data_IF_856534099914
#
_entry.id   IF_856534099914
#
_cell.length_a   1.000
_cell.length_b   1.000
_cell.length_c   1.000
_cell.angle_alpha   90.00
_cell.angle_beta   90.00
_cell.angle_gamma   90.00
#
_symmetry.space_group_name_H-M   'P 1'
#
loop_
_entity.id
_entity.type
_entity.pdbx_description
1 polymer ?
#
# COMPACT_ATOMS: atom_id res chain seq x y z
N UNK A 1 32.97 13.09 3.94
CA UNK A 1 32.59 11.77 2.98
C UNK A 1 30.74 11.57 3.17
N UNK A 2 29.99 12.29 2.02
CA UNK A 2 28.64 12.34 2.52
C UNK A 2 28.13 10.72 2.17
N UNK A 3 27.51 10.56 3.01
CA UNK A 3 26.94 8.78 3.25
C UNK A 3 25.79 8.98 1.91
N UNK A 4 25.75 7.81 0.92
CA UNK A 4 24.81 7.90 -0.18
C UNK A 4 23.35 7.99 0.75
N UNK A 5 22.82 8.64 0.33
CA UNK A 5 21.55 8.29 1.13
C UNK A 5 20.70 7.26 0.38
N UNK A 6 20.32 6.06 1.44
CA UNK A 6 19.73 4.86 0.67
C UNK A 6 18.84 5.27 0.12
N UNK A 7 18.08 4.74 -1.39
CA UNK A 7 16.87 5.46 -2.16
C UNK A 7 15.60 4.64 -1.67
N UNK A 8 14.80 5.25 -2.05
CA UNK A 8 13.18 4.71 -1.71
C UNK A 8 13.18 3.63 -2.17
N UNK A 9 12.74 2.63 -2.12
CA UNK A 9 12.41 1.29 -2.48
C UNK A 9 10.83 0.46 -2.65
N UNK A 10 10.19 0.09 -3.52
CA UNK A 10 8.94 -0.37 -2.77
C UNK A 10 9.05 -2.15 -3.80
N UNK A 11 8.92 -3.19 -2.82
CA UNK A 11 8.53 -4.44 -2.97
C UNK A 11 7.05 -4.66 -3.09
N UNK A 12 6.52 -5.50 -3.97
CA UNK A 12 5.11 -5.52 -4.22
C UNK A 12 5.13 -6.95 -3.80
N UNK A 13 4.59 -6.96 -2.15
CA UNK A 13 4.26 -8.53 -2.05
C UNK A 13 3.02 -9.24 -2.10
N UNK A 14 2.22 -8.04 -2.64
CA UNK A 14 1.06 -8.58 -3.44
C UNK A 14 0.13 -7.31 -3.63
N UNK A 15 -0.84 -7.89 -4.82
CA UNK A 15 -1.36 -6.79 -5.71
C UNK A 15 -3.01 -6.86 -6.54
N UNK A 16 -3.34 -8.02 -6.01
CA UNK A 16 -4.65 -8.70 -6.09
C UNK A 16 -5.90 -7.93 -5.53
N UNK A 17 -6.63 -7.39 -6.69
CA UNK A 17 -7.59 -6.48 -5.88
C UNK A 17 -8.75 -7.88 -5.23
N UNK A 18 -9.44 -7.29 -3.64
CA UNK A 18 -10.42 -8.22 -3.20
C UNK A 18 -10.23 -9.55 -2.85
N UNK A 19 -9.27 -10.52 -3.84
CA UNK A 19 -9.05 -11.65 -3.18
C UNK A 19 -7.74 -12.39 -4.17
N UNK A 20 -6.90 -12.72 -3.69
CA UNK A 20 -6.19 -13.45 -4.16
C UNK A 20 -6.25 -14.48 -5.42
N UNK A 21 -4.98 -14.50 -6.35
CA UNK A 21 -5.00 -14.96 -7.45
C UNK A 21 -4.75 -16.36 -7.58
N UNK A 22 -4.82 -17.36 -8.18
CA UNK A 22 -3.65 -18.28 -7.92
C UNK A 22 -1.77 -17.74 -8.82
N UNK A 23 -1.23 -17.91 -7.37
CA UNK A 23 0.42 -17.27 -7.34
C UNK A 23 0.49 -15.97 -7.10
N UNK A 24 -0.65 -15.00 -6.43
CA UNK A 24 -0.05 -14.10 -6.06
C UNK A 24 -1.30 -13.48 -4.97
N UNK A 25 -0.72 -12.81 -4.00
CA UNK A 25 -1.01 -12.02 -2.67
C UNK A 25 -2.55 -11.13 -3.15
N UNK A 26 -3.33 -10.54 -2.05
CA UNK A 26 -3.87 -9.66 -1.80
C UNK A 26 -3.13 -8.04 -1.63
N UNK A 27 -3.46 -7.51 -1.43
CA UNK A 27 -3.06 -5.84 -1.06
C UNK A 27 -1.79 -5.76 -0.14
N UNK A 28 -0.72 -6.15 -0.58
CA UNK A 28 0.86 -5.88 0.31
C UNK A 28 1.82 -5.50 0.05
N UNK A 29 2.63 -4.17 0.32
CA UNK A 29 3.87 -3.70 0.07
C UNK A 29 4.76 -3.43 1.09
N UNK A 30 6.37 -3.59 0.57
CA UNK A 30 7.38 -3.38 1.42
C UNK A 30 8.03 -1.99 1.35
N UNK A 31 8.22 -1.07 1.99
CA UNK A 31 8.54 -0.06 1.63
C UNK A 31 10.05 0.41 2.49
N UNK A 32 11.38 0.59 1.38
CA UNK A 32 12.29 1.25 2.65
C UNK A 32 13.42 1.89 2.28
N UNK A 33 13.57 2.53 3.05
CA UNK A 33 14.44 3.80 2.95
C UNK A 33 15.61 3.70 4.36
N UNK A 34 16.57 4.08 4.38
CA UNK A 34 17.93 4.74 5.57
C UNK A 34 17.76 3.49 6.21
N UNK A 35 17.72 2.12 6.44
CA UNK A 35 17.84 0.85 6.96
C UNK A 35 16.21 0.90 7.59
N UNK A 36 15.10 1.17 7.54
CA UNK A 36 13.76 1.40 7.89
C UNK A 36 12.99 0.32 6.80
N UNK A 37 12.30 -0.43 7.61
CA UNK A 37 11.55 -1.43 6.29
C UNK A 37 10.07 -1.19 6.89
N UNK A 38 9.41 -0.79 6.07
CA UNK A 38 7.64 -0.64 6.52
C UNK A 38 6.74 -2.02 5.60
N UNK A 39 5.78 -2.35 6.16
CA UNK A 39 5.06 -3.07 5.75
C UNK A 39 3.52 -2.57 5.74
N UNK A 40 3.55 -2.29 4.06
CA UNK A 40 2.31 -1.18 3.88
C UNK A 40 1.28 -1.99 3.33
N UNK A 41 -0.05 -1.98 4.25
CA UNK A 41 -1.13 -3.19 4.04
C UNK A 41 -0.64 -4.63 3.96
N UNK A 42 -1.54 -5.68 4.91
CA UNK A 42 -1.05 -7.03 5.07
C UNK A 42 -2.07 -7.74 4.53
N UNK A 43 -2.95 -8.08 3.38
CA UNK A 43 -3.45 -8.61 2.71
C UNK A 43 -3.21 -10.11 2.99
N UNK A 44 -4.12 -10.88 2.58
CA UNK A 44 -3.33 -12.59 2.64
C UNK A 44 -3.02 -13.20 1.49
N UNK A 45 -1.87 -13.51 1.77
CA UNK A 45 -0.54 -14.12 1.27
C UNK A 45 0.60 -13.27 1.23
N UNK A 46 0.40 -12.14 1.34
CA UNK A 46 1.85 -11.19 2.12
C UNK A 46 2.54 -11.50 2.96
N UNK A 47 2.66 -11.42 3.79
CA UNK A 47 2.69 -12.37 4.88
C UNK A 47 4.03 -13.55 4.24
N UNK A 48 3.76 -14.50 3.88
CA UNK A 48 4.63 -15.70 3.06
C UNK A 48 5.88 -15.02 2.23
N UNK A 49 5.29 -13.61 1.30
CA UNK A 49 6.04 -13.00 0.62
C UNK A 49 7.16 -12.28 1.37
N UNK A 50 6.52 -11.32 2.16
CA UNK A 50 7.21 -10.71 3.31
C UNK A 50 8.13 -11.25 2.98
N UNK A 51 8.43 -12.46 4.06
CA UNK A 51 9.96 -13.42 4.68
C UNK A 51 10.32 -13.63 3.54
N UNK A 52 10.39 -13.36 1.93
CA UNK A 52 11.53 -13.43 1.34
C UNK A 52 11.97 -12.02 0.96
N UNK A 53 12.02 -11.44 1.66
CA UNK A 53 12.78 -9.82 1.03
C UNK A 53 13.38 -9.04 2.56
N UNK A 54 12.46 -10.22 3.41
CA UNK A 54 12.70 -9.34 4.92
C UNK A 54 12.51 -10.33 5.98
N UNK A 55 14.08 -10.49 6.96
CA UNK A 55 13.60 -11.23 8.33
C UNK A 55 12.14 -10.75 9.41
N UNK A 56 11.19 -10.94 9.21
CA UNK A 56 10.18 -10.06 10.44
C UNK A 56 10.78 -9.63 11.27
N UNK A 57 11.85 -10.05 11.99
CA UNK A 57 12.24 -8.67 12.71
C UNK A 57 12.47 -7.49 13.06
N UNK A 58 12.79 -7.54 11.25
CA UNK A 58 13.70 -6.56 10.79
C UNK A 58 12.46 -5.33 10.19
N UNK A 59 11.01 -5.87 10.12
CA UNK A 59 9.72 -5.37 10.12
C UNK A 59 9.47 -3.75 11.06
N UNK A 60 9.93 -2.64 11.08
CA UNK A 60 9.99 -1.44 11.99
C UNK A 60 8.73 -0.98 12.50
N UNK A 61 7.61 -1.09 11.17
CA UNK A 61 6.00 -0.54 11.31
C UNK A 61 5.33 -1.48 10.55
N UNK A 62 4.24 -1.50 10.84
CA UNK A 62 2.95 -1.94 10.03
C UNK A 62 2.10 -0.44 9.97
N UNK A 63 1.87 -0.37 8.58
CA UNK A 63 0.33 0.57 8.13
C UNK A 63 -0.48 -0.04 7.44
N UNK A 64 -1.58 0.14 8.21
CA UNK A 64 -3.05 -0.40 7.74
C UNK A 64 -3.80 0.55 6.80
N UNK A 65 -4.47 0.31 5.78
CA UNK A 65 -4.90 1.08 4.68
C UNK A 65 -6.46 1.91 5.13
N UNK A 66 -6.98 0.18 5.38
CA UNK A 66 -8.39 0.07 5.89
C UNK A 66 -8.88 -1.02 6.56
N UNK A 67 -10.11 -1.57 6.92
CA UNK A 67 -10.73 -2.52 7.50
C UNK A 67 -11.13 -4.35 5.94
N UNK A 68 -11.11 -3.34 5.02
CA UNK A 68 -11.39 -4.83 3.94
C UNK A 68 -10.48 -5.58 4.36
N UNK A 69 -10.88 -7.43 4.15
CA UNK A 69 -10.23 -7.98 4.69
C UNK A 69 -8.69 -8.57 3.55
N UNK A 70 -8.76 -8.24 2.47
CA UNK A 70 -7.97 -8.21 1.33
C UNK A 70 -6.49 -7.37 1.82
N UNK A 71 -6.86 -6.47 2.76
CA UNK A 71 -5.12 -5.50 3.37
C UNK A 71 -4.88 -5.67 4.13
N UNK A 72 -5.65 -6.93 5.49
CA UNK A 72 -5.04 -6.28 7.00
C UNK A 72 -4.68 -7.79 7.39
N UNK A 73 -5.56 -9.39 6.58
CA UNK A 73 -6.19 -9.98 7.47
C UNK A 73 -4.43 -11.14 7.78
N UNK A 74 -3.46 -10.61 7.17
CA UNK A 74 -1.93 -11.58 7.17
C UNK A 74 -1.07 -10.62 8.68
N UNK A 75 -2.01 -9.63 9.28
CA UNK A 75 -1.46 -9.36 10.54
C UNK A 75 -1.98 -10.35 11.33
N UNK A 76 -2.75 -11.33 11.63
CA UNK A 76 -2.71 -11.97 12.70
C UNK A 76 -1.74 -13.03 12.64
N UNK A 77 -1.68 -13.69 11.43
CA UNK A 77 -0.50 -14.43 11.34
C UNK A 77 1.25 -14.01 11.50
N UNK A 78 1.35 -12.84 11.38
CA UNK A 78 2.29 -11.97 11.93
C UNK A 78 2.39 -11.47 13.37
N UNK A 79 1.14 -11.74 14.29
CA UNK A 79 1.36 -11.75 15.51
C UNK A 79 1.44 -13.17 16.07
N UNK A 80 1.15 -14.19 15.51
CA UNK A 80 1.67 -15.20 15.75
C UNK A 80 2.71 -15.73 15.60
N UNK A 81 3.34 -15.33 14.42
CA UNK A 81 5.10 -15.54 14.35
C UNK A 81 5.85 -14.43 14.93
N UNK A 82 5.38 -13.66 15.85
CA UNK A 82 6.07 -12.80 16.27
C UNK A 82 6.02 -13.34 18.09
N UNK A 83 4.49 -13.84 18.39
CA UNK A 83 4.42 -13.75 20.03
C UNK A 83 4.97 -15.08 20.38
N UNK A 84 4.90 -16.11 19.35
CA UNK A 84 5.08 -17.39 19.61
C UNK A 84 6.80 -17.94 19.05
N UNK A 85 7.11 -17.08 18.21
CA UNK A 85 8.50 -17.51 17.57
C UNK A 85 9.64 -17.33 18.73
N UNK A 86 11.00 -17.84 18.22
CA UNK A 86 12.20 -17.64 19.01
C UNK A 86 13.24 -17.04 18.67
N UNK A 87 13.33 -15.88 19.47
CA UNK A 87 13.04 -15.57 20.33
C UNK A 87 11.53 -14.86 20.19
N UNK A 88 10.53 -14.64 20.93
CA UNK A 88 9.31 -13.87 20.87
C UNK A 88 9.60 -12.38 20.77
N UNK A 89 8.35 -11.29 19.76
CA UNK A 89 8.71 -10.05 19.63
C UNK A 89 7.63 -9.38 20.15
N UNK A 90 7.81 -8.32 20.84
CA UNK A 90 6.61 -6.99 21.28
C UNK A 90 6.93 -5.69 21.05
N UNK A 91 5.40 -4.49 20.94
CA UNK A 91 5.88 -3.50 21.02
C UNK A 91 6.12 -3.40 19.42
N UNK A 92 5.13 -3.70 18.59
CA UNK A 92 6.04 -3.23 16.73
C UNK A 92 4.61 -2.09 16.70
N UNK A 93 4.97 -1.45 16.43
CA UNK A 93 4.18 -0.18 15.86
C UNK A 93 3.03 -0.48 14.54
N UNK A 94 2.07 -0.53 14.96
CA UNK A 94 0.83 -0.66 13.93
C UNK A 94 0.12 0.45 13.98
N UNK A 95 0.08 1.59 12.84
CA UNK A 95 -0.77 2.94 12.13
C UNK A 95 -1.70 2.01 11.20
N UNK A 96 -2.99 2.60 11.84
CA UNK A 96 -3.96 2.12 11.29
C UNK A 96 -5.09 2.71 11.44
N UNK A 97 -6.68 3.27 10.57
CA UNK A 97 -7.64 3.69 10.87
C UNK A 97 -8.62 3.76 12.16
N UNK A 98 -9.51 4.38 12.56
CA UNK A 98 -9.86 3.60 14.06
C UNK A 98 -10.77 2.62 13.91
N UNK A 99 -11.01 1.75 14.65
CA UNK A 99 -11.80 0.78 14.70
C UNK A 99 -11.53 -0.25 13.88
N UNK A 100 -10.55 -0.61 13.05
CA UNK A 100 -9.74 -1.83 12.62
C UNK A 100 -9.21 -2.71 13.54
N UNK A 101 -8.48 -2.05 14.55
CA UNK A 101 -8.05 -3.11 15.58
C UNK A 101 -9.84 -3.73 16.39
N UNK A 102 -10.59 -3.64 16.63
CA UNK A 102 -11.91 -4.45 16.68
C UNK A 102 -12.27 -5.42 15.58
N UNK A 103 -11.37 -5.45 14.60
CA UNK A 103 -11.82 -6.62 13.84
C UNK A 103 -11.07 -7.98 13.96
N UNK A 104 -10.00 -7.75 14.65
CA UNK A 104 -8.81 -8.48 15.46
C UNK A 104 -9.92 -10.02 15.81
N UNK A 105 -9.71 -11.25 16.06
CA UNK A 105 -10.02 -12.07 16.61
C UNK A 105 -9.24 -12.09 17.66
N UNK A 106 -8.04 -11.68 17.85
CA UNK A 106 -7.07 -12.11 18.65
C UNK A 106 -6.48 -10.60 19.20
N UNK A 107 -6.44 -10.57 20.88
CA UNK A 107 -5.59 -9.60 21.55
C UNK A 107 -4.16 -8.88 20.92
N UNK A 108 -4.20 -8.33 20.47
CA UNK A 108 -3.09 -8.11 19.59
C UNK A 108 -1.85 -7.47 20.51
N UNK A 109 -1.99 -6.82 21.67
CA UNK A 109 -1.26 -6.52 22.95
C UNK A 109 -0.79 -7.44 23.45
N UNK A 110 1.09 -7.34 24.04
CA UNK A 110 1.35 -6.79 23.81
C UNK A 110 2.27 -6.79 22.40
N UNK A 111 2.19 -7.72 21.97
CA UNK A 111 2.78 -7.82 20.58
C UNK A 111 3.04 -6.36 19.63
N UNK A 112 1.93 -5.74 19.59
CA UNK A 112 1.53 -5.07 18.74
C UNK A 112 1.60 -3.44 19.68
N UNK A 113 2.40 -2.75 19.12
CA UNK A 113 1.91 -1.27 19.77
C UNK A 113 1.07 -0.29 19.04
N UNK A 114 -0.47 -0.16 19.06
CA UNK A 114 -1.39 0.25 18.37
C UNK A 114 -1.79 1.46 17.97
N UNK A 115 -1.21 2.26 17.19
CA UNK A 115 -1.76 3.75 16.92
C UNK A 115 -3.11 3.86 16.12
N UNK A 116 -4.14 4.60 16.10
CA UNK A 116 -5.13 5.06 15.41
C UNK A 116 -4.08 6.64 14.39
N UNK A 117 -4.85 6.47 13.28
CA UNK A 117 -4.51 7.39 12.51
C UNK A 117 -5.75 7.90 11.74
N UNK A 118 -5.88 9.06 11.00
CA UNK A 118 -6.55 9.94 10.41
C UNK A 118 -6.28 10.66 9.22
N UNK A 119 -7.10 11.17 8.80
CA UNK A 119 -6.91 12.10 7.75
C UNK A 119 -6.33 12.95 7.70
N UNK A 120 -5.14 13.39 7.48
CA UNK A 120 -4.01 14.72 7.44
C UNK A 120 -2.84 14.41 8.28
N UNK A 121 -2.71 13.35 9.41
CA UNK A 121 -1.64 13.09 10.02
C UNK A 121 -1.00 13.01 9.31
N UNK A 122 0.46 13.19 10.62
CA UNK A 122 2.21 12.69 10.36
C UNK A 122 2.73 12.36 11.19
N UNK A 123 3.18 11.38 10.18
CA UNK A 123 4.29 10.29 11.65
C UNK A 123 5.35 10.10 11.07
N UNK A 124 6.16 9.92 11.87
CA UNK A 124 8.10 9.86 11.35
C UNK A 124 7.88 8.01 11.96
N UNK A 125 8.96 7.46 11.04
CA UNK A 125 8.74 5.64 10.96
C UNK A 125 10.42 5.86 10.62
N UNK A 126 11.59 5.72 11.81
CA UNK A 126 12.87 5.86 11.19
C UNK A 126 13.43 6.80 10.26
N UNK A 127 13.97 6.15 8.79
CA UNK A 127 13.85 7.55 8.00
C UNK A 127 12.90 7.63 7.21
N UNK A 128 11.67 7.32 7.20
CA UNK A 128 10.62 7.72 6.46
C UNK A 128 9.59 8.36 6.69
N UNK A 129 9.07 9.34 6.54
CA UNK A 129 8.24 10.47 6.45
C UNK A 129 6.87 9.66 6.05
N UNK A 130 5.70 9.79 6.60
CA UNK A 130 4.44 9.09 6.51
C UNK A 130 3.53 10.15 6.44
N UNK A 131 2.25 10.37 5.82
CA UNK A 131 1.52 11.23 5.81
C UNK A 131 0.01 10.67 5.13
N UNK A 132 -0.94 11.20 5.90
CA UNK A 132 -2.61 9.81 5.32
C UNK A 132 -3.40 11.20 4.57
N UNK A 133 -4.15 10.92 4.15
CA UNK A 133 -5.03 11.75 3.19
C UNK A 133 -6.43 10.42 3.33
N UNK A 134 -7.84 10.47 3.76
CA UNK A 134 -9.20 9.91 3.89
C UNK A 134 -9.17 10.18 2.11
N UNK A 135 -9.58 8.54 2.13
CA UNK A 135 -10.52 8.43 0.26
C UNK A 135 -12.27 8.18 0.25
N UNK A 136 -12.40 8.17 -0.77
CA UNK A 136 -13.72 7.66 -1.29
C UNK A 136 -13.81 6.55 -1.46
N UNK A 137 -14.19 6.24 -0.28
CA UNK A 137 -14.62 4.40 0.30
C UNK A 137 -15.64 3.99 1.18
N UNK A 138 -16.78 3.15 1.05
CA UNK A 138 -17.20 2.68 1.71
C UNK A 138 -17.08 2.92 3.56
N UNK A 139 -15.96 2.32 3.93
CA UNK A 139 -15.25 2.34 5.30
C UNK A 139 -14.43 3.46 5.69
N UNK A 140 -14.24 3.66 6.44
CA UNK A 140 -12.92 4.48 6.72
C UNK A 140 -10.97 4.05 6.21
N UNK A 141 -10.73 4.97 5.27
CA UNK A 141 -9.87 4.20 4.55
C UNK A 141 -8.85 5.02 4.02
N UNK A 142 -7.88 5.43 4.55
CA UNK A 142 -6.96 6.28 4.08
C UNK A 142 -5.63 5.70 3.35
N UNK A 143 -5.55 6.69 1.87
CA UNK A 143 -4.30 6.76 1.78
C UNK A 143 -3.07 7.30 2.03
N UNK A 144 -1.77 6.82 1.66
CA UNK A 144 -0.64 6.80 2.59
C UNK A 144 0.48 7.41 1.36
N UNK A 145 0.90 8.55 1.87
CA UNK A 145 2.23 9.33 0.81
C UNK A 145 3.18 9.07 1.57
N UNK A 146 4.56 8.32 1.64
CA UNK A 146 5.92 8.06 2.07
C UNK A 146 6.70 8.43 1.31
N UNK A 147 7.32 9.14 1.96
CA UNK A 147 8.70 9.90 1.97
C UNK A 147 9.72 9.62 2.64
N UNK A 148 10.87 9.48 1.71
CA UNK A 148 12.65 9.25 2.19
C UNK A 148 13.32 8.84 0.83
N UNK A 149 14.57 9.08 1.33
CA UNK A 149 15.76 8.58 0.45
C UNK A 149 15.80 9.88 -0.68
N UNK A 150 15.21 10.96 -0.43
CA UNK A 150 15.01 12.18 -1.29
C UNK A 150 13.68 11.86 -2.09
N UNK A 151 12.90 10.63 -2.63
CA UNK A 151 11.61 10.65 -3.40
C UNK A 151 10.56 10.41 -2.71
N UNK A 152 9.18 10.38 -2.91
CA UNK A 152 8.60 10.04 -2.48
C UNK A 152 7.01 9.19 -3.26
N UNK A 153 6.57 8.14 -2.43
CA UNK A 153 5.59 7.40 -2.93
C UNK A 153 4.11 8.11 -2.64
N UNK A 154 3.33 7.55 -3.32
CA UNK A 154 1.84 7.84 -3.26
C UNK A 154 1.67 6.87 -2.99
N UNK A 155 0.51 5.98 -2.07
CA UNK A 155 -0.32 4.98 -2.38
C UNK A 155 -1.97 5.31 -2.49
N UNK A 156 -2.64 5.24 -3.30
CA UNK A 156 -3.86 5.54 -2.94
C UNK A 156 -4.91 4.64 -1.79
N UNK A 157 -4.85 3.48 -1.44
CA UNK A 157 -5.64 2.54 -0.96
C UNK A 157 -6.89 2.09 -1.83
N UNK A 158 -7.71 1.30 -1.41
CA UNK A 158 -8.74 1.67 -1.99
C UNK A 158 -9.63 3.04 -2.26
N UNK A 159 -10.71 3.64 -3.60
CA UNK A 159 -11.10 4.80 -3.59
C UNK A 159 -11.93 4.67 -4.65
N UNK A 160 -12.96 5.32 -4.30
CA UNK A 160 -13.98 5.54 -5.83
C UNK A 160 -13.14 6.79 -6.53
N UNK A 161 -13.92 7.21 -7.59
CA UNK A 161 -13.51 8.93 -8.15
C UNK A 161 -13.76 10.26 -7.36
N UNK A 162 -14.08 10.13 -6.62
CA UNK A 162 -14.30 11.36 -5.88
C UNK A 162 -13.27 11.87 -5.10
N UNK A 163 -12.32 10.98 -4.66
CA UNK A 163 -10.69 11.24 -4.31
C UNK A 163 -9.81 11.35 -5.53
N UNK A 164 -8.69 11.78 -5.41
CA UNK A 164 -7.47 12.20 -5.87
C UNK A 164 -6.04 12.21 -5.21
N UNK A 165 -5.04 11.43 -6.29
CA UNK A 165 -3.89 11.42 -5.52
C UNK A 165 -2.96 12.77 -5.24
N UNK A 166 -3.81 13.66 -6.16
CA UNK A 166 -4.08 15.22 -5.64
C UNK A 166 -3.85 15.69 -4.13
N UNK A 167 -4.54 15.03 -3.37
CA UNK A 167 -4.86 14.89 -1.64
C UNK A 167 -3.63 14.86 -1.17
N UNK A 168 -2.48 13.52 -1.79
CA UNK A 168 -1.27 13.39 -1.22
C UNK A 168 -0.20 14.73 -1.16
N UNK A 169 -0.49 15.63 -1.86
CA UNK A 169 0.22 16.82 -1.98
C UNK A 169 1.39 17.14 -3.08
N UNK A 170 2.31 17.85 -2.90
CA UNK A 170 3.49 17.68 -4.04
C UNK A 170 3.72 16.50 -4.90
N UNK A 171 3.78 16.64 -6.31
CA UNK A 171 4.13 15.53 -7.26
C UNK A 171 4.92 14.66 -6.47
N UNK A 172 4.65 13.24 -7.07
CA UNK A 172 4.76 12.00 -6.36
C UNK A 172 5.58 11.72 -7.31
N UNK A 173 6.82 10.72 -6.96
CA UNK A 173 8.12 10.19 -8.02
C UNK A 173 7.60 8.54 -8.16
N UNK A 174 6.37 7.84 -7.69
CA UNK A 174 5.50 7.46 -8.06
C UNK A 174 4.35 6.73 -7.36
N UNK A 175 3.01 7.15 -8.01
CA UNK A 175 2.01 6.88 -8.06
C UNK A 175 1.53 5.00 -8.28
N UNK A 176 1.52 4.53 -6.92
CA UNK A 176 0.98 3.47 -6.48
C UNK A 176 -1.11 3.99 -6.90
N UNK A 177 -2.00 2.80 -7.84
CA UNK A 177 -3.18 3.33 -7.70
C UNK A 177 -3.54 2.30 -7.83
N UNK A 178 -4.89 2.21 -7.06
CA UNK A 178 -5.59 0.99 -7.52
C UNK A 178 -6.73 1.17 -8.72
N UNK A 179 -6.72 0.40 -9.29
CA UNK A 179 -6.95 0.33 -11.07
C UNK A 179 -8.40 -0.88 -11.18
N UNK A 180 -9.31 -1.46 -10.01
CA UNK A 180 -10.02 -2.66 -9.84
C UNK A 180 -10.84 -3.15 -10.69
N UNK A 181 -11.40 -1.74 -11.75
CA UNK A 181 -12.66 -1.31 -12.52
C UNK A 181 -12.56 -1.27 -13.68
N UNK A 182 -12.56 -2.15 -14.55
CA UNK A 182 -12.79 -1.95 -16.38
C UNK A 182 -13.09 -0.34 -16.32
N UNK A 183 -13.00 0.74 -17.52
CA UNK A 183 -14.08 1.65 -17.98
C UNK A 183 -15.50 1.39 -18.14
N UNK A 184 -16.20 0.26 -18.91
CA UNK A 184 -17.32 -0.29 -18.78
C UNK A 184 -18.12 -0.68 -16.94
N UNK A 185 -17.11 -0.40 -16.07
CA UNK A 185 -17.51 -1.07 -14.65
C UNK A 185 -17.77 0.60 -13.91
N UNK A 186 -17.52 1.87 -14.49
CA UNK A 186 -17.16 2.68 -13.83
C UNK A 186 -18.53 3.01 -12.94
N UNK A 187 -18.08 3.40 -12.01
CA UNK A 187 -19.75 4.01 -10.91
C UNK A 187 -20.01 2.73 -10.23
N UNK A 188 -20.01 1.54 -10.66
CA UNK A 188 -21.04 0.32 -10.18
C UNK A 188 -20.15 0.09 -8.48
N UNK A 189 -19.28 0.70 -8.12
CA UNK A 189 -18.78 0.35 -6.81
C UNK A 189 -17.70 1.30 -6.01
N UNK A 190 -17.56 1.53 -5.09
CA UNK A 190 -16.49 2.87 -5.13
C UNK A 190 -14.86 2.28 -5.16
N UNK A 191 -14.70 2.05 -6.10
CA UNK A 191 -13.21 2.14 -6.73
C UNK A 191 -13.10 2.92 -7.82
N UNK A 192 -11.39 2.51 -8.68
CA UNK A 192 -11.49 3.42 -9.76
C UNK A 192 -11.19 2.52 -10.92
N UNK A 193 -11.20 2.87 -11.91
CA UNK A 193 -10.92 2.09 -13.53
C UNK A 193 -9.20 2.56 -13.59
N UNK A 194 -8.49 2.14 -14.03
CA UNK A 194 -7.11 2.37 -14.66
C UNK A 194 -7.34 3.60 -15.35
N UNK A 195 -8.04 4.16 -16.19
CA UNK A 195 -8.75 5.06 -16.50
C UNK A 195 -8.28 6.11 -15.59
N UNK A 196 -9.35 6.38 -14.39
CA UNK A 196 -9.23 7.27 -13.32
C UNK A 196 -8.77 7.19 -12.78
N UNK A 197 -7.65 5.76 -12.43
CA UNK A 197 -6.20 5.88 -11.73
C UNK A 197 -5.39 6.99 -13.16
N UNK A 198 -5.27 7.09 -14.16
CA UNK A 198 -4.01 7.43 -14.85
C UNK A 198 -4.45 9.14 -14.69
N UNK A 199 -6.21 9.34 -14.77
CA UNK A 199 -6.53 10.65 -15.13
C UNK A 199 -6.27 11.40 -13.60
N UNK A 200 -6.24 10.54 -12.54
CA UNK A 200 -6.13 11.10 -11.20
C UNK A 200 -4.36 11.57 -10.92
N UNK A 201 -3.91 10.24 -11.35
CA UNK A 201 -2.11 10.39 -11.69
C UNK A 201 -1.45 11.57 -12.10
N UNK A 202 -2.29 12.29 -13.38
CA UNK A 202 -2.03 12.83 -14.31
C UNK A 202 -2.20 14.45 -13.92
N UNK A 203 -3.05 14.53 -12.49
CA UNK A 203 -3.86 15.22 -12.32
C UNK A 203 -2.86 15.70 -10.77
N UNK A 204 -2.67 14.76 -10.53
CA UNK A 204 -1.66 15.15 -9.07
C UNK A 204 0.21 15.20 -9.84
N UNK A 205 0.31 15.09 -10.91
CA UNK A 205 1.70 15.52 -11.55
C UNK A 205 2.75 14.23 -11.29
N UNK A 206 2.50 13.22 -11.26
CA UNK A 206 3.14 12.26 -10.92
C UNK A 206 4.19 12.04 -11.84
N UNK A 207 5.13 11.52 -11.74
CA UNK A 207 6.27 11.00 -12.54
C UNK A 207 6.05 10.01 -13.26
N UNK A 208 5.80 8.90 -12.36
CA UNK A 208 5.55 7.28 -12.80
C UNK A 208 3.43 7.09 -11.96
N UNK A 209 3.36 6.06 -12.75
CA UNK A 209 1.81 5.36 -12.33
C UNK A 209 2.28 4.12 -12.24
N UNK A 210 2.21 3.22 -11.39
CA UNK A 210 1.80 2.04 -11.45
C UNK A 210 0.46 1.51 -10.93
N UNK A 211 -0.14 0.51 -11.60
CA UNK A 211 -1.73 -0.28 -11.17
C UNK A 211 -1.30 -1.11 -10.61
N UNK A 212 -2.16 -1.12 -9.54
CA UNK A 212 -2.14 -2.49 -8.86
C UNK A 212 -3.96 -2.33 -8.24
N UNK A 213 -4.58 -3.84 -7.41
CA UNK A 213 -5.23 -3.59 -7.00
C UNK A 213 -6.62 -4.31 -7.98
N UNK A 214 -5.97 -4.59 -8.96
CA UNK A 214 -6.60 -5.19 -9.80
C UNK A 214 -7.36 -6.23 -9.75
N UNK A 215 -8.56 -6.81 -9.60
CA UNK A 215 -9.46 -7.75 -9.86
C UNK A 215 -8.22 -8.87 -10.81
N UNK A 216 -8.86 -9.92 -10.31
CA UNK A 216 -7.85 -10.94 -10.75
C UNK A 216 -8.49 -12.01 -12.30
N UNK A 217 -9.64 -11.35 -11.87
CA UNK A 217 -10.55 -11.93 -13.74
C UNK A 217 -10.19 -10.57 -14.90
N UNK A 218 -9.67 -9.73 -14.19
CA UNK A 218 -9.51 -8.17 -15.36
C UNK A 218 -8.41 -8.88 -16.29
N UNK A 219 -8.84 -8.02 -17.78
CA UNK A 219 -7.89 -8.28 -18.85
C UNK A 219 -6.58 -6.82 -18.19
N UNK A 220 -5.78 -7.11 -17.51
CA UNK A 220 -4.44 -6.41 -17.27
C UNK A 220 -4.04 -5.84 -18.44
N UNK A 221 -3.53 -6.38 -19.81
CA UNK A 221 -3.27 -5.31 -20.46
C UNK A 221 -4.37 -4.13 -21.58
N UNK A 222 -5.41 -4.13 -21.44
CA UNK A 222 -6.50 -3.49 -21.23
C UNK A 222 -6.70 -2.25 -20.31
N UNK A 223 -6.25 -2.96 -18.78
CA UNK A 223 -5.95 -1.78 -17.92
C UNK A 223 -5.36 -1.32 -18.22
N UNK A 224 -3.85 -1.66 -18.12
CA UNK A 224 -2.64 -0.96 -19.06
C UNK A 224 -2.58 -0.10 -19.77
N UNK A 225 -3.19 -0.57 -20.69
CA UNK A 225 -3.53 0.86 -22.19
C UNK A 225 -4.30 2.20 -21.88
N UNK A 226 -5.66 1.54 -21.14
CA UNK A 226 -6.63 2.51 -20.51
C UNK A 226 -5.96 3.86 -19.46
N UNK A 227 -4.81 2.75 -18.55
CA UNK A 227 -4.56 4.07 -17.26
C UNK A 227 -3.19 4.83 -18.24
N UNK A 228 -2.31 4.03 -19.54
CA UNK A 228 -1.29 5.07 -19.90
C UNK A 228 -1.74 6.03 -21.11
N UNK A 229 -3.05 5.84 -20.86
CA UNK A 229 -3.61 6.57 -22.54
C UNK A 229 -4.14 7.76 -21.48
N UNK A 230 -4.99 7.84 -20.54
CA UNK A 230 -5.01 8.56 -19.13
C UNK A 230 -4.20 9.38 -18.60
N UNK A 231 -3.31 8.88 -18.05
CA UNK A 231 -2.15 9.14 -17.59
C UNK A 231 -1.30 10.10 -18.54
N UNK A 232 -1.18 9.46 -19.82
CA UNK A 232 -0.33 10.22 -20.80
C UNK A 232 1.02 10.06 -21.34
N UNK A 233 1.30 9.04 -20.13
CA UNK A 233 2.73 8.59 -20.67
C UNK A 233 2.61 7.01 -20.44
N UNK A 234 3.85 5.96 -20.34
CA UNK A 234 3.56 4.65 -20.05
C UNK A 234 3.32 4.45 -18.76
N UNK A 235 2.49 3.50 -17.99
CA UNK A 235 2.18 3.03 -17.15
C UNK A 235 2.68 1.83 -16.78
N UNK A 236 2.77 1.28 -15.75
CA UNK A 236 3.21 -0.19 -14.85
C UNK A 236 2.57 -0.42 -14.32
N UNK A 237 2.41 -2.13 -14.41
CA UNK A 237 1.60 -3.17 -13.54
C UNK A 237 2.59 -3.42 -12.43
N UNK A 238 1.54 -3.28 -11.51
CA UNK A 238 2.27 -3.77 -9.82
C UNK A 238 2.41 -5.40 -10.39
N UNK A 239 3.77 -5.92 -10.17
CA UNK A 239 3.98 -7.47 -9.83
C UNK A 239 4.72 -8.29 -9.20
N UNK A 240 3.42 -8.96 -8.53
CA UNK A 240 3.29 -9.98 -7.57
C UNK A 240 5.10 -9.86 -7.23
N UNK A 241 6.06 -9.94 -6.59
CA UNK A 241 7.81 -10.44 -6.20
C UNK A 241 8.36 -9.20 -6.42
N UNK A 242 7.98 -7.87 -7.35
CA UNK A 242 8.61 -7.22 -7.87
C UNK A 242 9.17 -6.42 -7.34
N UNK A 243 10.32 -5.56 -7.13
CA UNK A 243 11.48 -4.84 -6.65
C UNK A 243 11.58 -3.57 -7.65
N UNK A 244 11.32 -2.40 -6.69
CA UNK A 244 11.60 -0.90 -7.74
C UNK A 244 11.87 0.07 -6.77
N UNK A 245 12.87 0.86 -7.74
CA UNK A 245 13.04 1.88 -7.08
C UNK A 245 12.42 3.22 -7.16
N UNK A 246 11.63 3.84 -6.28
CA UNK A 246 11.09 5.37 -6.47
C UNK A 246 12.36 6.10 -6.60
N UNK A 247 12.13 6.68 -7.55
CA UNK A 247 13.28 7.88 -8.33
C UNK A 247 12.35 8.62 -9.25
#
# INVERSE_FOLDING_TARGET
MVSAVSPLTLTVLGCSGSYAKPGGACSGYLVRAGGTSVWLDAGPGTLATLQEHVHLRSVDAVVLSHEHPDHWHDIEGYLVACRYGTPSRSGIPVYAPAGLRNRSYFDLEPTFDWHEVADADRIEIGALAVSFSRTDHGVETLAVRIEGGGASLGYSADSGPDWSLEALGPPLDLALCEATLSTDEEGKVQHMSARQAGESARAAGARRLMLTHLWPTLDSSRSLAEGSDAFGAPAELAAHNGQYSVT
#
